data_IF_762850782213
#
_entry.id   IF_762850782213
#
_cell.length_a   1.000
_cell.length_b   1.000
_cell.length_c   1.000
_cell.angle_alpha   90.00
_cell.angle_beta   90.00
_cell.angle_gamma   90.00
#
_symmetry.space_group_name_H-M   'P 1'
#
loop_
_entity.id
_entity.type
_entity.pdbx_description
1 polymer ?
#
# COMPACT_ATOMS: atom_id res chain seq x y z
N UNK A 1 15.87 -12.05 -2.15
CA UNK A 1 14.99 -11.41 -0.69
C UNK A 1 15.05 -13.01 0.75
N UNK A 2 15.54 -12.55 1.17
CA UNK A 2 15.50 -14.52 2.22
C UNK A 2 14.17 -14.16 2.93
N UNK A 3 13.12 -15.21 2.62
CA UNK A 3 11.59 -15.36 3.24
C UNK A 3 12.03 -15.95 4.56
N UNK A 4 12.59 -16.79 4.63
CA UNK A 4 12.34 -17.66 6.01
C UNK A 4 14.53 -18.08 6.52
N UNK A 5 14.71 -18.10 8.00
CA UNK A 5 15.93 -19.11 7.79
C UNK A 5 14.88 -20.34 8.88
N UNK A 6 15.66 -21.76 8.59
CA UNK A 6 15.27 -22.95 8.85
C UNK A 6 17.02 -23.09 9.92
N UNK A 7 16.93 -22.99 11.23
CA UNK A 7 17.76 -23.37 12.56
C UNK A 7 17.59 -24.62 12.84
N UNK A 8 18.44 -25.16 12.95
CA UNK A 8 18.25 -26.79 13.24
C UNK A 8 19.11 -26.56 14.61
N UNK A 9 19.13 -26.58 15.62
CA UNK A 9 19.97 -26.94 17.15
C UNK A 9 20.10 -28.39 17.67
N UNK A 10 20.83 -28.72 17.71
CA UNK A 10 20.80 -29.86 18.61
C UNK A 10 21.86 -30.25 19.60
N UNK A 11 22.13 -31.15 20.72
CA UNK A 11 23.17 -31.71 21.30
C UNK A 11 24.36 -32.49 20.88
N UNK A 12 24.87 -32.49 19.63
CA UNK A 12 26.22 -33.06 19.56
C UNK A 12 26.16 -34.81 19.44
N UNK A 13 25.41 -35.23 19.25
CA UNK A 13 24.86 -36.62 19.15
C UNK A 13 24.78 -37.23 17.54
N UNK A 14 23.54 -36.62 16.50
CA UNK A 14 23.87 -36.63 15.52
C UNK A 14 24.69 -36.79 14.21
N UNK A 15 24.64 -37.85 13.10
CA UNK A 15 25.77 -37.59 12.56
C UNK A 15 25.35 -35.89 11.04
N UNK A 16 26.44 -35.61 11.15
CA UNK A 16 26.18 -33.88 10.62
C UNK A 16 25.47 -34.08 9.12
N UNK A 17 25.80 -35.26 8.62
CA UNK A 17 25.52 -35.97 7.02
C UNK A 17 23.89 -35.74 7.34
N UNK A 18 23.20 -36.45 7.90
CA UNK A 18 21.80 -36.57 8.51
C UNK A 18 21.40 -35.64 8.83
N UNK A 19 21.59 -34.76 9.80
CA UNK A 19 20.89 -33.45 9.65
C UNK A 19 20.73 -32.48 8.72
N UNK A 20 22.01 -32.27 8.15
CA UNK A 20 22.03 -31.38 7.14
C UNK A 20 21.04 -31.71 5.69
N UNK A 21 21.08 -33.41 5.75
CA UNK A 21 20.01 -34.23 4.30
C UNK A 21 18.67 -33.92 5.08
N UNK A 22 18.12 -33.82 6.33
CA UNK A 22 16.41 -33.71 6.53
C UNK A 22 16.66 -32.24 6.93
N UNK A 23 17.48 -30.96 6.88
CA UNK A 23 17.37 -29.48 6.70
C UNK A 23 17.16 -29.12 5.31
N UNK A 24 18.11 -30.02 3.95
CA UNK A 24 17.71 -30.06 2.42
C UNK A 24 16.36 -29.70 2.47
N UNK A 25 16.13 -31.46 2.98
CA UNK A 25 14.04 -32.16 2.73
C UNK A 25 13.28 -30.81 3.26
N UNK A 26 13.42 -30.26 4.38
CA UNK A 26 12.48 -28.97 4.95
C UNK A 26 12.93 -28.06 4.42
N UNK A 27 13.84 -27.11 3.78
CA UNK A 27 14.13 -26.28 3.39
C UNK A 27 13.21 -25.95 1.80
N UNK A 28 13.49 -27.43 1.33
CA UNK A 28 12.50 -27.50 -0.32
C UNK A 28 10.85 -27.94 0.19
N UNK A 29 10.85 -28.56 0.99
CA UNK A 29 9.08 -28.86 1.83
C UNK A 29 8.91 -27.48 1.93
N UNK A 30 9.54 -26.57 2.58
CA UNK A 30 8.83 -24.98 2.89
C UNK A 30 9.03 -24.54 1.17
N UNK A 31 9.56 -24.75 0.39
CA UNK A 31 9.93 -23.89 -1.05
C UNK A 31 8.68 -24.67 -2.20
N UNK A 32 8.64 -25.78 -2.08
CA UNK A 32 7.46 -26.29 -2.64
C UNK A 32 5.99 -25.88 -2.35
N UNK A 33 6.07 -25.99 -0.49
CA UNK A 33 4.66 -25.19 -0.08
C UNK A 33 4.10 -23.58 -0.54
N UNK A 34 5.48 -23.24 -0.75
CA UNK A 34 5.13 -21.70 -1.07
C UNK A 34 4.89 -21.28 -2.24
N UNK A 35 5.39 -22.44 -3.43
CA UNK A 35 5.26 -22.04 -4.62
C UNK A 35 4.01 -22.56 -4.52
N UNK A 36 3.23 -23.79 -4.26
CA UNK A 36 1.78 -24.35 -4.37
C UNK A 36 0.87 -23.45 -3.91
N UNK A 37 1.14 -22.57 -2.65
CA UNK A 37 0.18 -22.02 -2.35
C UNK A 37 0.25 -20.25 -3.35
N UNK A 38 1.26 -20.00 -4.00
CA UNK A 38 1.07 -18.96 -4.72
C UNK A 38 0.28 -19.19 -6.00
N UNK A 39 0.28 -20.16 -6.42
CA UNK A 39 -0.15 -21.00 -8.26
C UNK A 39 -0.94 -21.80 -8.31
N UNK A 40 -1.75 -22.16 -6.81
CA UNK A 40 -2.22 -23.47 -6.63
C UNK A 40 -3.40 -23.53 -7.78
N UNK A 41 -4.50 -22.40 -7.77
CA UNK A 41 -5.64 -22.11 -8.20
C UNK A 41 -5.90 -21.79 -9.91
N UNK A 42 -3.92 -21.51 -10.00
CA UNK A 42 -4.16 -20.08 -11.44
C UNK A 42 -3.43 -20.89 -12.33
N UNK A 43 -2.65 -21.57 -12.23
CA UNK A 43 -1.68 -22.12 -13.14
C UNK A 43 -1.11 -23.61 -13.39
N UNK A 44 -0.63 -24.25 -14.74
CA UNK A 44 -0.80 -25.49 -14.73
C UNK A 44 0.69 -25.75 -13.77
N UNK A 45 0.63 -27.17 -13.41
CA UNK A 45 1.10 -27.83 -12.46
C UNK A 45 1.57 -28.87 -13.02
N UNK A 46 2.93 -28.65 -13.20
CA UNK A 46 4.09 -29.84 -13.86
C UNK A 46 4.69 -30.45 -12.22
N UNK A 47 4.61 -31.92 -12.10
CA UNK A 47 5.15 -32.65 -11.11
C UNK A 47 6.20 -33.38 -12.33
N UNK A 48 7.27 -33.50 -11.20
CA UNK A 48 8.47 -35.03 -12.50
C UNK A 48 9.46 -35.49 -11.57
N UNK A 49 9.71 -36.76 -12.16
CA UNK A 49 10.31 -37.32 -11.24
C UNK A 49 11.18 -38.41 -12.29
N UNK A 50 12.77 -38.94 -12.15
CA UNK A 50 12.76 -40.00 -12.78
C UNK A 50 12.34 -41.42 -12.63
N UNK A 51 11.45 -41.66 -11.71
CA UNK A 51 10.79 -42.58 -11.28
C UNK A 51 9.06 -42.75 -10.77
N UNK A 52 8.51 -43.30 -11.00
CA UNK A 52 7.02 -43.25 -10.51
C UNK A 52 6.66 -43.36 -9.39
N UNK A 53 7.57 -43.88 -8.65
CA UNK A 53 7.25 -44.37 -7.11
C UNK A 53 7.52 -42.72 -6.20
N UNK A 54 8.27 -41.76 -7.08
CA UNK A 54 9.00 -40.79 -6.30
C UNK A 54 8.16 -39.04 -6.66
N UNK A 55 6.48 -39.69 -7.48
CA UNK A 55 5.90 -38.66 -7.67
C UNK A 55 5.40 -37.74 -6.76
N UNK A 56 5.10 -38.04 -5.70
CA UNK A 56 4.55 -37.71 -4.67
C UNK A 56 5.99 -37.02 -3.80
N UNK A 57 6.77 -37.91 -3.67
CA UNK A 57 8.05 -37.66 -2.89
C UNK A 57 7.97 -35.59 -2.83
N UNK A 58 8.64 -35.14 -1.56
CA UNK A 58 9.13 -33.88 -1.34
C UNK A 58 10.49 -33.78 -2.51
N UNK A 59 11.09 -34.80 -2.83
CA UNK A 59 12.44 -34.67 -3.68
C UNK A 59 11.89 -34.56 -5.32
N UNK A 60 10.83 -34.42 -5.69
CA UNK A 60 10.50 -34.26 -6.85
C UNK A 60 10.45 -32.41 -7.52
N UNK A 61 10.73 -33.02 -8.98
CA UNK A 61 10.96 -31.53 -9.65
C UNK A 61 9.45 -30.38 -10.05
N UNK A 62 8.99 -29.91 -9.20
CA UNK A 62 8.10 -29.17 -9.72
C UNK A 62 8.32 -28.00 -10.48
N UNK A 63 7.41 -27.32 -11.31
CA UNK A 63 7.01 -26.08 -12.52
C UNK A 63 5.96 -25.76 -12.95
N UNK A 64 5.90 -24.90 -11.96
CA UNK A 64 4.56 -23.75 -12.94
C UNK A 64 4.80 -23.34 -14.09
N UNK A 65 3.86 -23.42 -15.15
CA UNK A 65 3.57 -22.63 -16.15
C UNK A 65 2.30 -21.84 -16.61
N UNK A 66 1.99 -21.17 -17.72
CA UNK A 66 0.82 -20.28 -18.24
C UNK A 66 0.40 -21.09 -19.59
N UNK A 67 -0.77 -21.14 -20.10
CA UNK A 67 -0.70 -21.56 -21.06
C UNK A 67 -0.46 -21.25 -22.49
N UNK A 68 0.15 -20.70 -22.28
CA UNK A 68 1.49 -20.21 -23.48
C UNK A 68 2.92 -21.38 -23.53
N UNK A 69 2.94 -22.13 -22.22
CA UNK A 69 4.10 -23.05 -22.39
C UNK A 69 5.16 -22.38 -21.41
N UNK A 70 5.00 -20.99 -21.24
CA UNK A 70 5.83 -20.18 -20.25
C UNK A 70 6.08 -20.51 -18.99
N UNK A 71 7.19 -21.01 -18.53
CA UNK A 71 7.65 -21.69 -17.28
C UNK A 71 7.58 -19.81 -16.06
N UNK A 72 6.85 -20.14 -15.27
CA UNK A 72 6.65 -18.62 -14.15
C UNK A 72 7.78 -18.71 -13.53
N UNK A 73 7.46 -20.00 -12.87
CA UNK A 73 8.28 -20.51 -11.61
C UNK A 73 8.35 -22.27 -11.32
N UNK A 74 9.70 -22.73 -10.80
CA UNK A 74 10.37 -23.74 -10.67
C UNK A 74 10.98 -24.40 -9.37
N UNK A 75 10.92 -25.16 -8.68
CA UNK A 75 11.93 -25.24 -7.57
C UNK A 75 13.17 -25.67 -8.04
N UNK A 76 13.97 -25.66 -7.10
CA UNK A 76 15.48 -26.07 -7.29
C UNK A 76 15.56 -27.36 -7.23
N UNK A 77 15.20 -28.19 -7.15
CA UNK A 77 15.17 -30.07 -7.91
C UNK A 77 14.87 -29.55 -8.75
N UNK A 78 13.86 -29.04 -10.10
CA UNK A 78 13.75 -28.89 -11.40
C UNK A 78 14.54 -28.27 -11.97
N UNK A 79 15.28 -27.50 -11.62
CA UNK A 79 16.36 -26.45 -12.25
C UNK A 79 17.48 -27.85 -12.26
N UNK A 80 17.86 -28.29 -11.11
CA UNK A 80 18.64 -29.54 -10.92
C UNK A 80 18.51 -30.46 -11.74
N UNK A 81 17.42 -31.22 -11.93
CA UNK A 81 17.02 -32.45 -12.85
C UNK A 81 17.33 -31.99 -14.08
N UNK A 82 16.87 -30.65 -14.57
CA UNK A 82 17.06 -30.18 -16.19
C UNK A 82 17.84 -29.40 -16.79
N UNK A 83 19.08 -29.02 -15.44
CA UNK A 83 20.20 -29.03 -15.41
C UNK A 83 21.16 -27.32 -16.01
N UNK A 84 19.50 -26.51 -15.98
CA UNK A 84 19.34 -25.53 -16.35
C UNK A 84 18.67 -24.74 -15.24
N UNK A 85 18.29 -23.16 -15.22
CA UNK A 85 17.32 -22.43 -14.51
C UNK A 85 16.23 -22.21 -15.21
N UNK A 86 15.00 -22.34 -14.90
CA UNK A 86 13.64 -22.71 -16.13
C UNK A 86 13.25 -21.49 -16.00
N UNK A 87 12.82 -20.81 -15.03
CA UNK A 87 12.49 -19.48 -14.37
C UNK A 87 12.41 -18.81 -16.13
N UNK A 88 11.25 -18.23 -16.83
CA UNK A 88 10.85 -17.46 -18.27
C UNK A 88 11.33 -18.48 -19.56
N UNK A 89 11.46 -19.38 -19.23
CA UNK A 89 12.18 -20.37 -20.54
C UNK A 89 10.47 -21.18 -21.00
N UNK A 90 10.05 -21.48 -22.41
CA UNK A 90 9.24 -22.16 -22.66
C UNK A 90 9.23 -23.12 -22.69
N UNK A 91 8.50 -24.39 -21.89
CA UNK A 91 8.84 -26.15 -21.83
C UNK A 91 8.40 -26.54 -22.95
N UNK A 92 8.66 -26.07 -24.42
CA UNK A 92 8.37 -26.90 -25.03
C UNK A 92 9.81 -26.97 -25.69
N UNK A 93 10.89 -26.14 -25.24
CA UNK A 93 12.64 -26.34 -24.91
C UNK A 93 12.93 -27.20 -24.15
N UNK A 94 12.23 -27.69 -23.48
CA UNK A 94 12.74 -28.38 -22.03
C UNK A 94 12.27 -29.63 -22.47
N UNK A 95 11.19 -30.10 -23.01
CA UNK A 95 10.60 -31.66 -22.98
C UNK A 95 10.70 -31.59 -24.82
N UNK A 96 10.91 -32.49 -25.02
CA UNK A 96 10.46 -32.76 -26.54
C UNK A 96 8.54 -33.22 -27.08
N UNK A 97 8.23 -32.30 -26.41
CA UNK A 97 6.66 -32.61 -26.55
C UNK A 97 5.85 -31.01 -26.80
N UNK A 98 5.01 -30.89 -27.78
CA UNK A 98 4.25 -29.74 -28.25
C UNK A 98 3.32 -29.58 -26.78
N UNK A 99 3.19 -28.20 -26.39
CA UNK A 99 2.64 -27.59 -25.08
C UNK A 99 1.08 -28.67 -25.30
N UNK A 100 0.30 -28.25 -26.80
CA UNK A 100 -0.90 -28.60 -27.10
C UNK A 100 -1.18 -30.28 -26.72
N UNK A 101 0.03 -31.16 -26.84
CA UNK A 101 -0.12 -32.56 -26.33
C UNK A 101 0.11 -32.57 -24.72
N UNK A 102 0.66 -31.88 -24.25
CA UNK A 102 0.88 -32.07 -23.16
C UNK A 102 -0.41 -31.62 -22.34
N UNK A 103 -0.53 -30.09 -22.83
CA UNK A 103 -2.43 -29.98 -22.28
C UNK A 103 -3.24 -31.02 -22.25
N UNK A 104 -3.07 -31.95 -23.61
CA UNK A 104 -4.49 -33.23 -23.95
C UNK A 104 -4.32 -33.98 -22.49
N UNK A 105 -3.18 -34.77 -21.75
CA UNK A 105 -3.03 -35.47 -20.71
C UNK A 105 -3.79 -35.37 -20.46
N UNK A 106 -4.37 -36.69 -19.81
CA UNK A 106 -5.45 -37.06 -18.51
C UNK A 106 -4.95 -36.33 -17.27
N UNK A 107 -5.29 -35.71 -16.25
CA UNK A 107 -5.05 -35.19 -14.63
C UNK A 107 -4.84 -36.27 -13.87
N UNK A 108 -4.24 -36.34 -13.28
CA UNK A 108 -3.92 -37.16 -12.11
C UNK A 108 -2.87 -38.25 -12.27
N UNK A 109 -3.14 -38.62 -13.97
CA UNK A 109 -2.17 -39.96 -14.18
C UNK A 109 -1.03 -39.94 -14.66
N UNK A 110 -0.01 -40.47 -14.33
CA UNK A 110 1.09 -40.29 -14.67
C UNK A 110 1.94 -40.69 -16.51
N UNK A 111 2.39 -39.85 -16.77
CA UNK A 111 2.54 -39.77 -18.22
C UNK A 111 4.22 -40.01 -17.97
N UNK A 112 4.73 -40.09 -19.16
CA UNK A 112 6.40 -39.80 -19.61
C UNK A 112 6.42 -39.12 -20.49
N UNK A 113 7.39 -37.85 -20.24
CA UNK A 113 7.81 -36.94 -20.96
C UNK A 113 9.42 -37.17 -21.34
N UNK A 114 10.34 -37.37 -22.32
CA UNK A 114 11.59 -37.15 -22.89
C UNK A 114 11.97 -35.40 -23.03
N UNK A 115 12.89 -35.15 -21.97
CA UNK A 115 13.95 -33.76 -21.88
C UNK A 115 14.85 -34.04 -22.82
N UNK A 116 15.22 -32.87 -23.46
CA UNK A 116 16.26 -32.81 -23.62
C UNK A 116 17.75 -33.43 -23.06
N UNK A 117 18.82 -34.26 -23.62
CA UNK A 117 19.58 -34.94 -23.20
C UNK A 117 19.13 -36.78 -23.25
N UNK A 118 18.09 -37.04 -23.38
CA UNK A 118 17.97 -38.23 -23.45
C UNK A 118 17.57 -38.70 -22.14
N UNK A 119 17.12 -37.72 -21.26
CA UNK A 119 16.39 -38.36 -19.69
C UNK A 119 14.70 -38.43 -19.67
N UNK A 120 14.23 -39.58 -19.49
CA UNK A 120 13.23 -39.99 -19.26
C UNK A 120 12.70 -39.29 -18.06
N UNK A 121 11.60 -38.68 -17.73
CA UNK A 121 10.95 -38.56 -16.41
C UNK A 121 9.73 -38.87 -16.87
N UNK A 122 8.80 -39.70 -15.37
CA UNK A 122 7.69 -39.23 -15.08
C UNK A 122 7.01 -38.15 -14.60
N UNK A 123 5.86 -37.78 -15.20
CA UNK A 123 5.17 -36.79 -14.97
C UNK A 123 3.55 -37.02 -14.74
N UNK A 124 3.97 -35.61 -13.54
CA UNK A 124 2.32 -36.00 -12.97
C UNK A 124 1.37 -34.14 -13.60
N UNK A 125 0.61 -33.87 -14.36
CA UNK A 125 -0.56 -33.04 -14.19
C UNK A 125 -1.29 -32.43 -13.58
N UNK A 126 -1.13 -31.30 -13.19
CA UNK A 126 -2.20 -30.75 -12.23
C UNK A 126 -3.11 -29.30 -13.09
N UNK A 127 -3.95 -29.16 -13.38
CA UNK A 127 -4.80 -28.12 -14.30
C UNK A 127 -5.11 -27.15 -13.12
N UNK A 128 -5.53 -25.80 -13.26
CA UNK A 128 -5.62 -24.89 -12.44
C UNK A 128 -6.88 -25.33 -12.40
N UNK A 129 -7.35 -24.97 -10.77
CA UNK A 129 -9.20 -25.27 -10.79
C UNK A 129 -9.80 -24.02 -10.91
N UNK A 130 -9.50 -22.90 -10.76
CA UNK A 130 -10.21 -22.20 -11.06
C UNK A 130 -9.24 -21.81 -12.76
N UNK A 131 -10.87 -21.53 -13.74
CA UNK A 131 -10.33 -21.73 -15.06
C UNK A 131 -9.83 -20.15 -15.09
N UNK A 132 -8.53 -19.77 -15.88
CA UNK A 132 -8.22 -18.62 -16.22
C UNK A 132 -9.52 -17.74 -16.83
N UNK A 133 -9.52 -16.62 -16.80
CA UNK A 133 -11.29 -15.82 -17.31
C UNK A 133 -10.40 -15.84 -18.61
N UNK A 134 -11.27 -16.63 -19.65
CA UNK A 134 -10.69 -16.69 -20.92
C UNK A 134 -11.86 -15.16 -21.23
N UNK A 135 -10.25 -14.39 -21.30
CA UNK A 135 -10.71 -12.91 -22.18
C UNK A 135 -10.65 -13.45 -23.61
N UNK A 136 -12.30 -13.61 -23.95
CA UNK A 136 -12.57 -13.45 -25.36
C UNK A 136 -12.17 -11.65 -25.98
N UNK A 137 -11.60 -12.10 -27.15
CA UNK A 137 -10.81 -11.56 -27.88
C UNK A 137 -12.36 -10.24 -28.29
N UNK A 138 -12.04 -9.29 -27.59
CA UNK A 138 -13.37 -8.22 -27.33
C UNK A 138 -12.87 -7.58 -28.39
N UNK A 139 -13.88 -7.79 -29.73
CA UNK A 139 -13.95 -6.45 -30.51
C UNK A 139 -13.44 -5.48 -29.87
N UNK A 140 -12.67 -4.36 -30.92
CA UNK A 140 -12.48 -3.19 -29.75
C UNK A 140 -13.24 -2.23 -29.14
N UNK A 141 -13.88 -2.75 -28.30
CA UNK A 141 -14.60 -2.41 -27.14
C UNK A 141 -13.94 -1.24 -26.53
N UNK A 142 -14.08 -0.10 -27.36
CA UNK A 142 -13.51 1.42 -26.69
C UNK A 142 -12.90 1.15 -25.18
N UNK A 143 -11.31 1.00 -25.22
CA UNK A 143 -11.08 0.96 -23.82
C UNK A 143 -11.42 1.38 -22.80
N UNK A 144 -11.79 -0.29 -21.75
CA UNK A 144 -13.03 0.52 -20.75
C UNK A 144 -12.56 1.97 -19.87
N UNK A 145 -12.97 2.75 -20.02
CA UNK A 145 -12.88 3.87 -19.45
C UNK A 145 -11.76 4.20 -18.14
N UNK A 146 -10.30 4.24 -18.33
CA UNK A 146 -10.00 4.51 -17.20
C UNK A 146 -10.58 4.65 -16.07
N UNK A 147 -10.43 3.59 -14.71
CA UNK A 147 -11.74 4.13 -13.90
C UNK A 147 -11.88 5.10 -13.46
N UNK A 148 -12.95 5.30 -14.36
CA UNK A 148 -13.49 7.38 -13.99
C UNK A 148 -12.93 7.86 -13.14
N UNK A 149 -11.75 8.48 -13.48
CA UNK A 149 -10.47 9.21 -12.62
C UNK A 149 -11.31 10.03 -11.99
N UNK A 150 -11.15 10.49 -10.89
CA UNK A 150 -12.01 11.70 -10.02
C UNK A 150 -12.09 12.75 -11.21
N UNK A 151 -13.01 13.41 -11.98
CA UNK A 151 -13.12 14.53 -12.35
C UNK A 151 -13.06 15.48 -11.58
N UNK A 152 -12.50 17.05 -11.76
CA UNK A 152 -12.73 18.12 -10.85
C UNK A 152 -13.70 18.32 -10.04
N UNK A 153 -14.87 17.93 -10.53
CA UNK A 153 -15.80 18.04 -9.91
C UNK A 153 -16.25 17.26 -9.00
N UNK A 154 -15.66 15.86 -8.93
CA UNK A 154 -15.80 14.86 -7.78
C UNK A 154 -15.08 15.27 -6.87
N UNK A 155 -14.35 16.39 -6.86
CA UNK A 155 -13.30 16.59 -5.96
C UNK A 155 -14.16 17.95 -4.34
N UNK A 156 -14.90 18.79 -5.26
CA UNK A 156 -15.06 19.91 -4.66
C UNK A 156 -16.35 19.13 -3.86
N UNK A 157 -17.16 18.39 -4.76
CA UNK A 157 -18.48 18.10 -4.07
C UNK A 157 -19.75 18.85 -3.29
N UNK A 158 -19.37 20.72 -4.11
CA UNK A 158 -20.20 21.62 -3.49
C UNK A 158 -19.36 22.81 -2.63
N UNK A 159 -17.93 21.84 -1.99
CA UNK A 159 -17.18 22.83 -1.15
C UNK A 159 -16.72 24.08 -1.90
N UNK A 160 -17.28 25.70 -2.02
CA UNK A 160 -17.12 26.97 -3.03
C UNK A 160 -15.22 26.93 -2.38
N UNK A 161 -14.88 26.78 -1.30
CA UNK A 161 -13.12 27.16 -1.28
C UNK A 161 -12.09 26.07 -2.50
N UNK A 162 -12.92 24.26 -2.37
CA UNK A 162 -12.47 23.49 -2.78
C UNK A 162 -12.48 24.11 -4.59
N UNK A 163 -13.48 24.25 -5.15
CA UNK A 163 -13.78 24.43 -6.14
C UNK A 163 -13.75 25.76 -6.30
N UNK A 164 -12.92 26.92 -5.76
CA UNK A 164 -12.76 28.10 -6.17
C UNK A 164 -11.17 27.57 -6.32
N UNK A 165 -10.28 26.64 -5.77
CA UNK A 165 -8.91 25.88 -5.59
C UNK A 165 -8.58 25.37 -6.90
N UNK A 166 -9.70 24.57 -7.34
CA UNK A 166 -9.86 23.66 -8.14
C UNK A 166 -9.33 24.60 -9.98
N UNK A 167 -10.50 25.70 -9.71
CA UNK A 167 -10.51 26.58 -11.13
C UNK A 167 -8.98 27.37 -11.02
N UNK A 168 -8.59 28.07 -10.26
CA UNK A 168 -7.46 28.62 -9.72
C UNK A 168 -6.35 27.38 -10.64
N UNK A 169 -5.98 26.29 -9.88
CA UNK A 169 -5.31 25.87 -10.64
C UNK A 169 -5.09 25.24 -11.64
N UNK A 170 -6.53 25.01 -12.49
CA UNK A 170 -6.84 24.81 -13.87
C UNK A 170 -5.81 25.89 -14.82
N UNK A 171 -6.38 26.75 -14.18
CA UNK A 171 -6.22 28.04 -15.20
C UNK A 171 -4.68 28.23 -15.18
N UNK A 172 -4.32 28.44 -14.26
CA UNK A 172 -2.12 28.34 -13.70
C UNK A 172 -1.91 26.98 -14.69
N UNK A 173 -1.72 25.70 -14.09
CA UNK A 173 -1.03 24.82 -14.35
C UNK A 173 -1.45 24.76 -16.65
N UNK A 174 -2.51 25.66 -17.00
CA UNK A 174 -2.48 25.98 -18.26
C UNK A 174 -1.02 26.45 -19.16
N UNK A 175 -0.99 27.30 -17.48
CA UNK A 175 -0.18 28.60 -18.06
C UNK A 175 1.49 28.35 -17.95
N UNK A 176 1.87 26.96 -17.68
CA UNK A 176 3.49 26.78 -16.95
C UNK A 176 3.87 26.70 -15.35
N UNK A 177 2.73 27.76 -14.52
CA UNK A 177 3.01 28.50 -13.40
C UNK A 177 3.22 27.55 -12.43
N UNK A 178 4.33 27.05 -11.47
CA UNK A 178 4.24 26.39 -10.62
C UNK A 178 3.27 26.46 -9.36
N UNK A 179 2.79 25.53 -9.11
CA UNK A 179 1.54 25.53 -8.07
C UNK A 179 2.65 24.87 -6.97
N UNK A 180 1.86 25.84 -5.79
CA UNK A 180 2.28 25.10 -4.39
C UNK A 180 0.66 24.62 -3.63
N UNK A 181 0.67 23.48 -2.83
CA UNK A 181 -0.44 23.06 -2.37
C UNK A 181 0.10 23.04 -1.30
N UNK A 182 -0.56 24.02 -0.18
CA UNK A 182 -0.93 23.99 1.16
C UNK A 182 -1.96 22.72 1.86
N UNK A 183 -1.69 22.09 2.86
CA UNK A 183 -3.09 21.40 3.50
C UNK A 183 -2.21 20.57 4.42
N UNK A 184 -2.48 19.95 5.38
CA UNK A 184 -2.96 19.18 6.36
C UNK A 184 -2.27 17.71 6.05
N UNK A 185 -1.78 17.10 6.61
CA UNK A 185 -1.63 15.38 6.27
C UNK A 185 -2.49 14.45 6.16
N UNK A 186 -3.09 14.24 4.79
CA UNK A 186 -4.51 13.32 4.76
C UNK A 186 -5.37 14.08 4.09
N UNK A 187 -5.27 15.30 4.06
CA UNK A 187 -6.59 16.28 3.21
C UNK A 187 -7.01 15.76 1.95
N UNK A 188 -6.32 14.86 1.06
CA UNK A 188 -5.96 14.51 -0.26
C UNK A 188 -4.98 15.01 -1.53
N UNK A 189 -4.06 15.65 -0.64
CA UNK A 189 -2.99 16.36 -1.93
C UNK A 189 -2.95 15.96 -3.25
N UNK A 190 -2.36 14.64 -3.04
CA UNK A 190 -2.07 13.43 -4.04
C UNK A 190 -3.08 13.54 -5.50
N UNK A 191 -4.94 13.05 -4.54
CA UNK A 191 -5.81 12.85 -5.15
C UNK A 191 -6.28 14.01 -6.28
N UNK A 192 -6.14 15.29 -5.39
CA UNK A 192 -6.24 16.72 -6.14
C UNK A 192 -4.97 16.73 -7.42
N UNK A 193 -3.79 16.37 -7.17
CA UNK A 193 -2.78 17.24 -8.25
C UNK A 193 -3.04 15.57 -9.30
N UNK A 194 -3.79 14.74 -9.07
CA UNK A 194 -3.98 13.48 -10.34
C UNK A 194 -5.10 13.85 -10.79
N UNK A 195 -6.12 15.12 -10.42
CA UNK A 195 -7.13 15.39 -11.03
C UNK A 195 -6.93 16.58 -12.04
N UNK A 196 -5.60 17.14 -11.04
CA UNK A 196 -4.99 18.30 -12.09
C UNK A 196 -4.76 18.20 -12.90
N UNK A 197 -3.75 16.99 -12.92
CA UNK A 197 -3.08 16.61 -14.78
C UNK A 197 -3.76 15.76 -14.98
N UNK A 198 -5.16 15.54 -14.80
CA UNK A 198 -5.71 14.54 -16.14
C UNK A 198 -6.81 15.80 -16.85
N UNK A 199 -6.85 16.25 -16.03
CA UNK A 199 -8.04 17.91 -16.60
C UNK A 199 -6.86 18.95 -17.85
N UNK A 200 -5.65 18.79 -17.53
CA UNK A 200 -4.60 19.59 -18.03
C UNK A 200 -4.38 19.08 -19.58
N UNK A 201 -4.17 19.98 -20.48
CA UNK A 201 -3.07 19.65 -21.52
C UNK A 201 -2.57 18.43 -21.42
N UNK A 202 -1.47 18.47 -20.62
CA UNK A 202 -0.41 17.19 -20.29
C UNK A 202 -1.35 15.84 -19.87
N UNK A 203 -2.71 15.82 -19.66
CA UNK A 203 -3.29 14.52 -19.54
C UNK A 203 -2.52 12.83 -19.94
N UNK A 204 -2.40 12.80 -21.31
CA UNK A 204 -1.52 12.11 -21.53
C UNK A 204 -0.25 11.70 -21.52
N UNK A 205 0.47 12.81 -20.52
CA UNK A 205 2.42 12.74 -20.64
C UNK A 205 2.10 12.13 -19.01
N UNK A 206 3.60 11.89 -18.73
CA UNK A 206 3.66 11.35 -17.27
C UNK A 206 3.41 12.32 -16.40
N UNK A 207 2.79 11.49 -14.99
CA UNK A 207 3.09 12.47 -13.93
C UNK A 207 3.76 11.39 -13.25
N UNK A 208 4.46 11.97 -12.80
CA UNK A 208 5.94 11.38 -12.01
C UNK A 208 5.40 12.36 -10.54
N UNK A 209 5.12 11.50 -8.69
CA UNK A 209 4.82 11.71 -7.83
C UNK A 209 6.23 11.39 -7.00
N UNK A 210 6.65 12.29 -6.27
CA UNK A 210 8.31 11.79 -5.55
C UNK A 210 7.62 12.21 -4.14
N UNK A 211 7.71 11.58 -3.19
CA UNK A 211 7.32 12.12 -1.71
C UNK A 211 8.86 12.31 -1.12
N UNK A 212 8.92 13.36 -1.18
CA UNK A 212 11.02 13.56 -0.39
C UNK A 212 10.90 13.49 0.89
N UNK A 213 9.76 13.16 2.12
CA UNK A 213 9.53 12.82 3.15
C UNK A 213 9.84 11.15 3.06
N UNK A 214 9.41 10.16 2.19
CA UNK A 214 9.82 8.88 1.86
C UNK A 214 11.29 8.32 1.66
N UNK A 215 12.04 9.44 1.10
CA UNK A 215 13.29 9.12 0.58
C UNK A 215 14.57 9.44 1.48
N UNK A 216 15.93 8.20 2.15
CA UNK A 216 16.40 9.01 2.54
C UNK A 216 17.31 10.36 2.01
N UNK A 217 17.72 11.07 3.13
CA UNK A 217 18.32 12.31 2.61
C UNK A 217 19.54 12.23 1.44
N UNK A 218 20.61 11.10 2.02
CA UNK A 218 21.51 10.63 0.90
C UNK A 218 21.23 10.00 -0.43
N UNK A 219 20.12 9.50 -0.84
CA UNK A 219 19.46 8.80 -1.83
C UNK A 219 18.79 9.82 -2.54
N UNK A 220 18.15 10.76 -2.07
CA UNK A 220 17.00 11.95 -2.81
C UNK A 220 17.82 12.42 -3.70
N UNK A 221 18.84 12.73 -3.76
CA UNK A 221 19.34 13.40 -4.97
C UNK A 221 20.29 12.40 -6.01
N UNK A 222 20.16 11.07 -5.88
CA UNK A 222 20.28 10.27 -7.05
C UNK A 222 19.15 9.30 -7.56
N UNK A 223 18.45 9.68 -6.67
CA UNK A 223 16.91 9.47 -7.36
C UNK A 223 15.90 10.21 -8.07
N UNK A 224 16.18 11.45 -7.76
CA UNK A 224 15.75 12.95 -8.27
C UNK A 224 16.13 13.38 -9.71
N UNK A 225 17.70 13.22 -9.43
CA UNK A 225 18.66 13.60 -10.55
C UNK A 225 19.04 12.92 -11.69
N UNK A 226 19.14 11.18 -10.53
CA UNK A 226 19.79 10.14 -11.38
C UNK A 226 21.34 10.38 -11.26
N UNK A 227 21.86 9.28 -12.11
CA UNK A 227 23.78 9.07 -11.55
C UNK A 227 24.06 8.41 -12.70
N UNK A 228 25.39 9.05 -13.26
CA UNK A 228 26.23 7.51 -14.24
C UNK A 228 26.60 6.29 -13.44
N UNK A 229 27.40 5.66 -14.17
CA UNK A 229 27.59 4.29 -13.90
C UNK A 229 28.91 4.78 -13.00
N UNK A 230 29.41 4.38 -11.90
CA UNK A 230 30.17 4.78 -10.90
C UNK A 230 30.31 5.97 -10.54
N UNK A 231 29.15 6.68 -10.29
CA UNK A 231 29.04 8.13 -9.44
C UNK A 231 29.71 7.90 -8.01
N UNK A 232 28.93 6.88 -7.55
CA UNK A 232 29.23 6.20 -5.99
C UNK A 232 29.26 5.32 -5.54
N UNK A 233 30.08 5.07 -4.33
CA UNK A 233 29.99 3.40 -3.72
C UNK A 233 29.02 3.23 -3.32
N UNK A 234 28.52 1.93 -4.38
CA UNK A 234 27.12 1.42 -4.68
C UNK A 234 26.13 1.74 -5.36
N UNK A 235 26.27 2.55 -6.70
CA UNK A 235 26.08 2.61 -7.67
C UNK A 235 25.60 1.85 -8.27
N UNK A 236 24.01 1.39 -9.00
CA UNK A 236 23.82 0.03 -9.66
C UNK A 236 24.81 0.34 -11.10
N UNK A 237 25.34 -0.71 -11.84
CA UNK A 237 26.30 -1.25 -12.66
C UNK A 237 25.48 -0.11 -14.13
N UNK A 238 23.87 -0.07 -13.94
CA UNK A 238 23.12 0.36 -15.19
C UNK A 238 22.76 1.67 -15.21
N UNK A 239 23.47 3.02 -13.91
CA UNK A 239 22.77 3.70 -13.96
C UNK A 239 21.43 4.18 -13.31
N UNK A 240 21.22 5.14 -13.25
CA UNK A 240 19.60 5.74 -13.03
C UNK A 240 19.27 7.60 -13.86
N UNK A 241 18.27 7.28 -14.68
CA UNK A 241 18.03 8.46 -15.59
C UNK A 241 17.54 8.96 -14.25
N UNK A 242 16.86 9.11 -13.04
CA UNK A 242 16.34 9.92 -12.42
C UNK A 242 14.80 10.14 -12.82
N UNK A 243 13.98 10.90 -11.79
CA UNK A 243 12.65 11.19 -11.64
C UNK A 243 12.08 12.08 -12.29
N UNK A 244 13.54 13.26 -12.17
CA UNK A 244 12.74 14.63 -12.93
C UNK A 244 12.80 14.20 -14.73
N UNK A 245 13.98 13.93 -14.99
CA UNK A 245 14.28 13.01 -16.52
C UNK A 245 12.69 12.03 -17.03
N UNK A 246 12.84 11.50 -15.71
CA UNK A 246 11.25 10.54 -16.53
C UNK A 246 9.67 11.33 -16.29
N UNK A 247 10.23 12.34 -15.68
CA UNK A 247 9.25 13.44 -15.81
C UNK A 247 9.11 14.41 -17.10
N UNK A 248 9.89 14.49 -17.88
CA UNK A 248 10.07 14.90 -18.99
C UNK A 248 8.84 15.39 -19.77
N UNK A 249 8.57 16.61 -20.42
CA UNK A 249 7.05 17.04 -21.15
C UNK A 249 5.60 16.83 -19.96
N UNK A 250 6.03 16.24 -18.80
CA UNK A 250 5.05 15.79 -18.36
C UNK A 250 4.71 16.70 -17.30
N UNK A 251 4.23 16.03 -15.76
CA UNK A 251 4.20 16.74 -14.52
C UNK A 251 4.91 15.93 -13.55
N UNK A 252 5.92 16.80 -12.80
CA UNK A 252 6.49 16.49 -11.94
C UNK A 252 5.59 17.18 -10.31
N UNK A 253 5.05 16.01 -9.54
CA UNK A 253 4.52 16.64 -8.44
C UNK A 253 5.65 15.74 -7.09
N UNK A 254 6.16 16.92 -6.41
CA UNK A 254 7.08 16.80 -5.46
C UNK A 254 5.99 16.85 -4.12
N UNK A 255 5.61 15.48 -3.02
CA UNK A 255 5.11 15.97 -2.32
C UNK A 255 6.19 16.33 -0.43
N UNK A 256 5.25 16.78 0.17
CA UNK A 256 6.43 17.15 1.00
C UNK A 256 7.71 18.08 0.92
N UNK A 257 7.56 18.51 0.12
CA UNK A 257 8.42 19.38 -0.58
C UNK A 257 9.84 20.26 0.83
N UNK A 258 9.00 20.97 1.60
CA UNK A 258 9.57 21.21 3.05
C UNK A 258 10.59 20.18 3.94
N UNK A 259 10.66 19.18 3.15
CA UNK A 259 11.29 17.81 4.11
C UNK A 259 12.88 17.76 3.16
N UNK A 260 12.38 18.31 2.27
CA UNK A 260 13.69 18.12 0.96
C UNK A 260 14.83 18.63 1.60
N UNK A 261 16.01 17.73 1.63
CA UNK A 261 17.82 18.53 2.06
C UNK A 261 18.20 19.63 1.67
N UNK A 262 19.00 20.33 2.00
CA UNK A 262 19.37 21.73 1.38
C UNK A 262 20.00 22.03 0.29
N UNK A 263 21.22 21.07 0.16
CA UNK A 263 21.94 20.14 -0.96
C UNK A 263 21.07 20.13 -2.78
N UNK A 264 19.93 19.41 -2.08
CA UNK A 264 18.85 19.04 -3.09
C UNK A 264 18.20 19.98 -3.32
N UNK A 265 17.62 20.80 -2.61
CA UNK A 265 16.73 22.69 -3.05
C UNK A 265 17.90 23.06 -3.71
N UNK A 266 19.24 23.39 -3.48
CA UNK A 266 19.98 23.93 -4.19
C UNK A 266 20.28 23.67 -6.07
N UNK A 267 20.50 22.00 -6.22
CA UNK A 267 19.74 21.52 -7.20
C UNK A 267 19.05 21.64 -7.93
N UNK A 268 17.70 21.25 -7.23
CA UNK A 268 16.36 21.40 -7.60
C UNK A 268 16.32 23.04 -8.33
N UNK A 269 16.56 24.32 -7.74
CA UNK A 269 16.38 25.49 -8.34
C UNK A 269 16.91 25.65 -9.55
N UNK A 270 18.32 25.11 -9.58
CA UNK A 270 19.40 25.52 -11.33
C UNK A 270 18.11 24.83 -12.01
N UNK A 271 17.78 23.42 -11.58
CA UNK A 271 16.87 22.34 -12.65
C UNK A 271 15.60 23.23 -13.32
N UNK A 272 15.00 23.99 -12.13
CA UNK A 272 13.81 24.87 -12.69
C UNK A 272 14.49 26.22 -13.29
N UNK A 273 15.41 26.74 -13.00
CA UNK A 273 15.94 28.09 -13.78
C UNK A 273 16.62 27.81 -15.31
N UNK A 274 17.41 26.64 -15.21
CA UNK A 274 18.19 26.07 -16.53
C UNK A 274 17.15 25.54 -17.69
N UNK A 275 15.92 24.71 -16.57
CA UNK A 275 15.41 24.10 -17.31
C UNK A 275 16.54 22.49 -18.51
N UNK A 276 17.32 22.05 -17.24
CA UNK A 276 18.10 21.07 -17.90
C UNK A 276 18.67 20.10 -16.52
N UNK A 277 18.94 19.04 -16.22
CA UNK A 277 19.22 18.63 -15.07
C UNK A 277 20.76 17.62 -15.56
N UNK A 278 21.58 18.18 -14.64
CA UNK A 278 22.79 17.01 -14.82
C UNK A 278 22.46 16.04 -13.75
N UNK A 279 23.14 14.57 -14.17
CA UNK A 279 23.26 13.70 -13.38
C UNK A 279 24.23 13.57 -12.39
N UNK A 280 24.13 12.98 -11.70
CA UNK A 280 25.28 12.99 -10.70
C UNK A 280 26.62 11.66 -11.19
N UNK A 281 27.54 12.83 -11.36
CA UNK A 281 28.93 11.65 -11.84
C UNK A 281 29.11 12.32 -13.23
N UNK A 282 27.72 12.77 -14.10
CA UNK A 282 28.16 13.28 -15.52
C UNK A 282 28.17 15.46 -15.65
N UNK A 283 29.11 15.18 -16.74
CA UNK A 283 29.04 16.55 -17.28
C UNK A 283 27.84 16.93 -18.31
N UNK A 284 27.02 15.73 -18.57
CA UNK A 284 26.22 16.45 -19.28
C UNK A 284 24.94 16.78 -18.97
N UNK A 285 24.53 17.72 -19.62
CA UNK A 285 23.19 18.69 -19.48
C UNK A 285 22.08 18.08 -20.03
N UNK A 286 20.95 17.88 -19.85
CA UNK A 286 19.94 17.18 -20.53
C UNK A 286 18.85 18.13 -20.30
N UNK A 287 18.45 18.38 -21.45
CA UNK A 287 16.95 19.32 -21.29
C UNK A 287 15.47 18.91 -20.76
N UNK A 288 14.58 19.66 -19.75
CA UNK A 288 13.41 19.18 -19.48
C UNK A 288 12.58 19.87 -19.47
N UNK A 289 11.38 19.79 -20.19
CA UNK A 289 10.24 20.57 -19.79
C UNK A 289 9.11 19.88 -19.17
N UNK A 290 8.79 20.02 -17.47
CA UNK A 290 8.46 19.47 -16.47
C UNK A 290 7.36 20.80 -16.15
N UNK A 291 5.54 20.11 -16.34
CA UNK A 291 5.04 21.19 -14.87
C UNK A 291 5.32 20.69 -13.61
N UNK A 292 5.71 22.25 -12.55
CA UNK A 292 5.90 21.26 -11.38
C UNK A 292 4.92 21.81 -10.80
N UNK A 293 3.88 20.66 -9.93
CA UNK A 293 3.69 21.13 -8.88
C UNK A 293 3.86 20.42 -7.37
N UNK A 294 4.12 21.60 -6.31
CA UNK A 294 4.45 20.80 -4.69
C UNK A 294 3.43 21.15 -3.94
N UNK A 295 3.52 19.90 -3.00
CA UNK A 295 2.81 19.87 -1.98
C UNK A 295 3.45 19.99 -0.41
N UNK A 296 3.20 20.67 0.71
CA UNK A 296 3.89 20.72 1.86
C UNK A 296 2.36 20.61 3.09
N UNK A 297 2.54 20.09 3.76
CA UNK A 297 1.73 20.20 5.46
C UNK A 297 2.76 21.11 6.37
N UNK A 298 3.85 21.68 6.12
CA UNK A 298 4.48 23.05 6.59
C UNK A 298 4.47 24.30 6.14
N UNK A 299 4.49 25.46 6.98
CA UNK A 299 4.57 26.67 6.28
C UNK A 299 6.03 27.10 5.72
N UNK A 300 6.29 26.78 4.80
CA UNK A 300 7.73 27.39 4.09
C UNK A 300 8.05 28.29 4.41
N UNK A 301 7.22 30.00 4.69
CA UNK A 301 7.75 30.52 5.06
C UNK A 301 8.58 30.46 6.41
N UNK A 302 8.25 30.17 7.48
CA UNK A 302 8.93 29.76 8.61
C UNK A 302 10.01 29.09 8.92
N UNK A 303 9.76 28.05 7.38
CA UNK A 303 10.84 27.10 7.38
C UNK A 303 12.32 28.21 6.66
N UNK A 304 12.05 29.09 5.57
CA UNK A 304 12.83 29.90 5.38
C UNK A 304 13.61 30.67 6.77
N UNK A 305 12.61 31.20 7.54
CA UNK A 305 13.35 32.13 8.79
C UNK A 305 14.25 31.15 9.60
N UNK A 306 13.63 29.58 9.49
CA UNK A 306 14.92 29.00 10.37
C UNK A 306 15.85 28.38 9.55
N UNK A 307 15.93 29.07 8.66
CA UNK A 307 17.31 28.44 7.58
C UNK A 307 17.42 27.30 6.96
N UNK A 308 15.99 26.77 7.59
CA UNK A 308 15.68 24.65 6.91
C UNK A 308 15.61 24.41 5.13
N UNK A 309 15.02 26.27 4.63
CA UNK A 309 14.71 25.89 3.18
C UNK A 309 15.22 27.24 2.61
N UNK A 310 15.57 26.77 1.37
CA UNK A 310 16.38 28.37 0.72
C UNK A 310 15.10 29.23 0.22
N UNK A 311 15.14 30.61 0.24
CA UNK A 311 14.80 31.87 -0.10
C UNK A 311 13.89 31.90 -1.63
N UNK A 312 15.50 31.18 -2.47
CA UNK A 312 15.17 31.49 -3.84
C UNK A 312 13.97 30.83 -4.21
N UNK A 313 14.34 29.06 -4.08
CA UNK A 313 13.80 27.98 -4.20
C UNK A 313 12.06 28.50 -4.01
N UNK A 314 11.80 29.04 -2.79
CA UNK A 314 10.68 29.37 -2.06
C UNK A 314 9.83 29.80 -3.20
N UNK A 315 10.62 31.09 -3.35
CA UNK A 315 9.47 31.79 -4.64
C UNK A 315 9.34 31.50 -6.37
N UNK A 316 10.67 30.36 -6.57
CA UNK A 316 10.15 30.04 -7.41
C UNK A 316 9.73 28.87 -7.92
N UNK A 317 8.86 28.04 -6.39
CA UNK A 317 7.74 26.88 -6.83
C UNK A 317 6.53 27.54 -6.20
N UNK A 318 6.64 28.58 -5.22
CA UNK A 318 5.25 29.33 -5.23
C UNK A 318 4.63 30.59 -5.97
N UNK A 319 4.37 29.99 -7.42
CA UNK A 319 3.71 30.51 -8.07
C UNK A 319 2.35 30.83 -7.98
N UNK A 320 1.85 30.39 -7.39
CA UNK A 320 0.34 30.24 -6.80
C UNK A 320 0.24 29.29 -5.70
N UNK A 321 0.03 29.73 -4.10
CA UNK A 321 -0.16 28.99 -2.96
C UNK A 321 -2.22 28.69 -3.11
N UNK A 322 -2.53 27.73 -3.15
CA UNK A 322 -3.41 26.74 -2.77
C UNK A 322 -3.35 26.13 -1.32
N UNK A 323 -4.34 26.96 -0.72
CA UNK A 323 -4.77 26.00 0.69
C UNK A 323 -5.93 24.91 0.40
N UNK A 324 -5.79 23.66 0.76
CA UNK A 324 -6.59 22.42 0.45
C UNK A 324 -7.20 22.48 2.62
N UNK A 325 -8.72 22.86 2.53
CA UNK A 325 -8.75 22.82 3.92
C UNK A 325 -9.19 21.44 4.34
N UNK A 326 -8.66 20.90 6.06
CA UNK A 326 -9.14 20.18 6.28
C UNK A 326 -10.39 19.72 6.63
N UNK A 327 -10.62 17.80 6.78
CA UNK A 327 -12.04 17.48 6.45
C UNK A 327 -13.22 18.21 7.70
N UNK A 328 -12.37 18.93 8.47
CA UNK A 328 -13.30 19.50 9.89
C UNK A 328 -14.12 21.18 9.65
N UNK A 329 -13.70 21.62 8.34
CA UNK A 329 -13.77 22.91 7.87
C UNK A 329 -14.58 22.98 6.57
N UNK A 330 -15.11 21.15 6.19
CA UNK A 330 -15.40 21.38 4.37
C UNK A 330 -16.99 20.84 4.56
N UNK A 331 -17.66 21.83 3.84
CA UNK A 331 -19.18 21.87 3.82
C UNK A 331 -19.54 20.50 2.97
N UNK A 332 -19.07 20.36 2.18
CA UNK A 332 -19.14 18.83 1.65
C UNK A 332 -18.66 17.46 2.13
N UNK A 333 -18.60 17.78 3.55
CA UNK A 333 -17.81 16.63 4.77
C UNK A 333 -19.13 14.95 4.42
N UNK A 334 -20.24 15.67 4.41
CA UNK A 334 -21.63 14.70 4.10
C UNK A 334 -21.09 13.88 3.04
N UNK A 335 -21.20 14.91 1.67
CA UNK A 335 -21.04 13.89 0.48
C UNK A 335 -19.77 13.13 0.33
N UNK A 336 -18.76 13.78 1.26
CA UNK A 336 -17.43 12.62 1.16
C UNK A 336 -17.61 11.71 1.60
N UNK A 337 -18.42 11.50 2.71
CA UNK A 337 -18.44 10.06 3.68
C UNK A 337 -19.48 9.27 2.73
N UNK A 338 -20.50 9.72 2.22
CA UNK A 338 -21.32 8.80 1.39
C UNK A 338 -20.64 8.18 0.11
N UNK A 339 -19.47 8.99 -0.44
CA UNK A 339 -19.25 8.91 -1.42
C UNK A 339 -17.75 7.54 -1.08
N UNK A 340 -17.48 7.72 -0.26
CA UNK A 340 -16.16 6.81 0.21
C UNK A 340 -17.08 5.83 0.83
N UNK A 341 -18.05 5.35 1.37
CA UNK A 341 -18.60 4.35 1.68
C UNK A 341 -19.42 3.64 0.75
N UNK A 342 -19.88 4.56 -0.64
CA UNK A 342 -20.45 3.63 -1.71
C UNK A 342 -18.76 3.20 -2.78
N UNK A 343 -18.01 3.83 -2.22
CA UNK A 343 -16.77 2.89 -2.84
C UNK A 343 -16.04 1.83 -2.50
N UNK A 344 -16.18 1.12 -1.03
CA UNK A 344 -16.06 0.38 -0.35
C UNK A 344 -17.02 -0.95 0.23
N UNK A 345 -18.55 -0.44 0.10
CA UNK A 345 -19.09 -1.09 0.21
C UNK A 345 -19.49 -2.40 -0.46
N UNK A 346 -19.39 -3.86 0.20
CA UNK A 346 -19.98 -4.23 -1.20
C UNK A 346 -21.71 -4.35 -1.78
N UNK A 347 -22.01 -5.17 -2.72
CA UNK A 347 -23.28 -4.90 -3.29
C UNK A 347 -24.09 -5.52 -2.20
N UNK A 348 -23.86 -6.07 -1.31
CA UNK A 348 -25.29 -6.37 -0.07
C UNK A 348 -25.06 -6.37 0.74
N UNK A 349 -23.76 -4.78 1.39
CA UNK A 349 -24.28 -4.13 2.11
C UNK A 349 -24.96 -2.46 1.78
N UNK A 350 -26.60 -2.66 1.94
CA UNK A 350 -26.99 -1.61 1.86
C UNK A 350 -27.39 -0.55 2.83
N UNK A 351 -27.37 -1.03 4.22
CA UNK A 351 -27.99 -0.68 5.47
C UNK A 351 -27.17 0.86 5.93
N UNK A 352 -26.50 1.33 5.01
CA UNK A 352 -25.83 2.39 5.54
C UNK A 352 -24.79 2.78 6.68
N UNK A 353 -25.08 4.08 7.43
CA UNK A 353 -25.21 4.58 8.27
C UNK A 353 -25.83 4.89 9.42
N UNK A 354 -25.76 4.67 10.68
CA UNK A 354 -26.87 5.00 11.76
C UNK A 354 -26.89 6.67 11.91
N UNK A 355 -27.70 7.21 12.34
CA UNK A 355 -27.84 8.21 12.61
C UNK A 355 -27.10 9.19 13.59
N UNK A 356 -26.50 8.41 14.85
CA UNK A 356 -26.28 8.59 15.59
C UNK A 356 -24.36 8.50 15.32
N UNK A 357 -23.80 7.75 14.44
CA UNK A 357 -22.57 7.78 13.52
C UNK A 357 -22.29 8.89 13.05
N UNK A 358 -23.43 9.40 12.23
CA UNK A 358 -23.32 10.57 11.51
C UNK A 358 -23.14 11.78 11.87
N UNK A 359 -23.83 11.79 13.24
CA UNK A 359 -23.83 12.71 13.98
C UNK A 359 -22.27 12.85 15.13
N UNK A 360 -22.05 11.78 15.24
CA UNK A 360 -20.21 11.55 15.45
C UNK A 360 -19.53 11.54 14.53
N UNK A 361 -19.27 11.97 13.28
CA UNK A 361 -18.99 12.09 12.14
C UNK A 361 -18.62 13.40 11.41
N UNK A 362 -19.74 14.23 12.28
CA UNK A 362 -19.82 15.67 12.07
C UNK A 362 -19.00 16.54 13.29
N UNK A 363 -19.14 15.73 14.68
CA UNK A 363 -18.13 16.38 15.14
C UNK A 363 -16.75 16.03 15.75
N UNK A 364 -16.55 14.66 14.91
CA UNK A 364 -15.10 14.70 15.19
C UNK A 364 -14.06 15.73 14.78
N UNK A 365 -12.71 15.51 15.30
CA UNK A 365 -11.98 16.38 14.77
C UNK A 365 -10.60 16.19 13.27
N UNK A 366 -10.97 15.00 13.06
CA UNK A 366 -10.56 14.08 12.17
C UNK A 366 -9.26 14.93 11.80
N UNK A 367 -7.94 14.09 12.71
CA UNK A 367 -6.45 14.55 12.79
C UNK A 367 -5.79 13.92 11.29
N UNK A 368 -6.34 12.63 11.34
CA UNK A 368 -5.79 11.79 10.17
C UNK A 368 -6.80 12.17 9.01
N UNK A 369 -7.53 13.36 8.99
CA UNK A 369 -8.47 14.18 7.44
C UNK A 369 -9.08 12.34 6.94
N UNK A 370 -9.28 12.73 5.60
CA UNK A 370 -9.84 11.92 4.10
C UNK A 370 -9.02 10.43 4.75
N UNK A 371 -7.76 10.45 5.03
CA UNK A 371 -7.36 9.13 5.52
C UNK A 371 -8.07 8.33 6.25
N UNK A 372 -7.95 9.15 7.50
CA UNK A 372 -8.13 8.71 8.65
C UNK A 372 -10.06 8.10 8.31
N UNK A 373 -10.75 8.91 7.83
CA UNK A 373 -12.17 8.68 7.27
C UNK A 373 -12.14 8.04 6.59
N UNK A 374 -11.26 7.14 5.37
CA UNK A 374 -11.35 6.12 4.76
C UNK A 374 -10.79 4.90 5.47
N UNK A 375 -10.06 4.74 6.38
CA UNK A 375 -9.53 3.67 6.89
C UNK A 375 -10.95 3.48 8.25
N UNK A 376 -11.08 4.53 8.66
CA UNK A 376 -12.41 4.11 9.78
C UNK A 376 -13.81 3.89 9.07
N UNK A 377 -14.11 3.87 7.76
CA UNK A 377 -15.20 3.45 7.03
C UNK A 377 -15.02 1.98 6.72
N UNK A 378 -13.85 1.82 6.09
CA UNK A 378 -13.39 0.60 5.96
C UNK A 378 -13.55 -0.45 7.11
N UNK A 379 -13.26 -0.20 8.15
CA UNK A 379 -13.07 -1.36 9.27
C UNK A 379 -14.57 -1.38 9.49
N UNK A 380 -15.71 -0.53 9.64
CA UNK A 380 -16.68 -0.10 9.69
C UNK A 380 -17.62 -0.95 9.13
N UNK A 381 -17.42 -1.20 7.81
CA UNK A 381 -17.94 -1.73 6.89
C UNK A 381 -17.15 -3.36 6.89
N UNK A 382 -16.53 -3.78 7.46
CA UNK A 382 -15.58 -5.29 7.83
C UNK A 382 -16.30 -5.61 9.13
N UNK A 383 -16.77 -4.76 10.10
CA UNK A 383 -17.47 -5.19 11.20
C UNK A 383 -18.77 -5.21 11.44
N UNK A 384 -19.51 -4.50 10.72
CA UNK A 384 -20.98 -4.62 10.25
C UNK A 384 -21.78 -5.73 9.96
N UNK A 385 -20.73 -6.30 8.79
CA UNK A 385 -21.81 -7.04 7.60
C UNK A 385 -22.81 -6.23 6.81
N UNK A 386 -24.17 -7.40 7.37
CA UNK A 386 -25.15 -6.29 6.38
C UNK A 386 -25.96 -5.60 7.14
N UNK A 387 -25.41 -5.74 8.46
CA UNK A 387 -25.93 -4.10 9.57
C UNK A 387 -25.57 -3.03 9.24
N UNK A 388 -26.75 -1.92 9.48
CA UNK A 388 -25.89 -0.81 9.76
C UNK A 388 -24.94 -0.46 10.11
N UNK A 389 -24.13 1.13 10.40
CA UNK A 389 -22.91 0.67 10.86
C UNK A 389 -23.24 1.47 12.03
N UNK A 390 -23.32 1.14 13.24
CA UNK A 390 -23.31 1.26 14.26
C UNK A 390 -22.18 1.88 14.95
N UNK A 391 -22.28 2.54 16.77
CA UNK A 391 -21.15 2.99 16.90
C UNK A 391 -20.26 2.10 17.24
N UNK A 392 -20.83 0.66 17.67
CA UNK A 392 -20.07 -0.52 18.09
C UNK A 392 -18.99 -1.10 16.73
N UNK A 393 -19.67 -0.71 15.54
CA UNK A 393 -18.09 -1.07 14.76
C UNK A 393 -17.48 0.04 14.64
N UNK A 394 -17.32 1.21 15.05
CA UNK A 394 -16.20 2.23 15.54
C UNK A 394 -15.05 1.42 15.77
N UNK A 395 -13.83 1.79 14.89
CA UNK A 395 -12.53 1.74 15.81
C UNK A 395 -12.10 2.14 17.23
N UNK A 396 -11.82 1.75 18.34
CA UNK A 396 -11.93 2.29 19.68
C UNK A 396 -10.95 4.10 19.81
N UNK A 397 -10.06 3.99 18.75
CA UNK A 397 -8.77 5.49 18.24
C UNK A 397 -10.13 6.34 17.84
N UNK A 398 -10.96 6.19 17.07
CA UNK A 398 -11.94 7.33 16.41
C UNK A 398 -13.10 7.60 18.07
N UNK A 399 -12.99 6.96 19.09
CA UNK A 399 -14.32 7.23 19.76
C UNK A 399 -13.29 7.85 20.67
N UNK A 400 -12.01 7.51 20.96
CA UNK A 400 -11.35 8.54 21.54
C UNK A 400 -11.01 9.87 21.09
N UNK A 401 -10.29 9.98 20.33
CA UNK A 401 -10.71 11.38 19.06
C UNK A 401 -11.60 12.31 19.69
N UNK A 402 -13.12 11.64 19.43
CA UNK A 402 -13.89 12.67 19.61
C UNK A 402 -14.33 13.18 21.00
N UNK A 403 -13.99 12.20 21.98
CA UNK A 403 -14.05 12.23 23.54
C UNK A 403 -12.76 13.88 23.94
N UNK A 404 -11.54 13.45 23.34
CA UNK A 404 -10.96 14.53 23.72
C UNK A 404 -11.28 15.68 23.42
N UNK A 405 -11.97 16.13 22.59
CA UNK A 405 -12.82 17.13 21.60
C UNK A 405 -14.12 17.90 22.83
N UNK A 406 -14.74 17.32 23.41
CA UNK A 406 -15.65 16.89 24.55
C UNK A 406 -15.20 17.72 25.75
N UNK A 407 -13.94 17.21 26.22
CA UNK A 407 -13.08 17.47 27.35
C UNK A 407 -12.34 18.92 27.31
N UNK A 408 -12.45 19.14 25.52
CA UNK A 408 -11.93 20.59 25.60
C UNK A 408 -13.16 21.63 25.30
N UNK A 409 -13.78 21.49 25.26
CA UNK A 409 -14.84 22.28 24.84
C UNK A 409 -16.08 22.87 26.10
N UNK A 410 -15.64 22.14 26.85
CA UNK A 410 -16.43 22.92 28.74
C UNK A 410 -14.92 23.33 29.68
N UNK A 411 -14.41 24.59 29.56
CA UNK A 411 -14.46 25.28 31.04
C UNK A 411 -15.94 25.66 31.63
N UNK A 412 -16.04 24.71 32.96
CA UNK A 412 -16.87 24.99 34.16
C UNK A 412 -18.38 24.74 33.97
N UNK A 413 -18.53 23.08 34.53
CA UNK A 413 -19.49 22.93 35.29
C UNK A 413 -18.66 21.81 36.25
N UNK A 414 -18.79 22.06 37.69
CA UNK A 414 -18.51 20.99 38.54
C UNK A 414 -19.16 19.65 38.15
N UNK A 415 -19.14 18.84 38.03
CA UNK A 415 -19.19 17.23 38.36
C UNK A 415 -17.93 16.09 38.64
N UNK A 416 -17.73 16.68 39.97
CA UNK A 416 -16.61 15.86 40.45
C UNK A 416 -17.10 14.69 40.81
N UNK A 417 -16.55 13.43 39.78
CA UNK A 417 -16.33 12.47 40.51
C UNK A 417 -15.71 11.78 41.11
N UNK A 418 -15.75 12.37 42.09
CA UNK A 418 -14.72 11.66 43.55
C UNK A 418 -15.77 11.06 44.37
N UNK A 419 -17.14 11.36 44.19
CA UNK A 419 -18.26 11.07 45.05
C UNK A 419 -19.20 9.99 45.01
N UNK A 420 -19.17 8.89 44.53
CA UNK A 420 -20.59 8.27 44.52
C UNK A 420 -19.93 6.63 44.81
N UNK A 421 -19.74 5.68 46.05
CA UNK A 421 -19.39 4.60 46.23
C UNK A 421 -17.46 4.85 46.86
N UNK A 422 -17.42 4.77 47.63
CA UNK A 422 -16.26 4.60 49.52
C UNK A 422 -15.41 3.39 48.88
N UNK A 423 -14.50 3.70 49.11
CA UNK A 423 -13.18 2.30 48.62
C UNK A 423 -13.01 1.00 49.49
N UNK A 424 -14.60 0.44 50.14
CA UNK A 424 -14.96 -0.21 50.75
C UNK A 424 -15.89 -1.50 50.29
N UNK A 425 -16.73 -0.98 49.06
CA UNK A 425 -17.55 -1.79 48.42
C UNK A 425 -17.36 -2.50 47.43
N UNK A 426 -15.88 -2.20 47.02
CA UNK A 426 -15.88 -3.14 45.34
C UNK A 426 -15.53 -4.21 45.44
N UNK A 427 -14.50 -4.76 46.62
CA UNK A 427 -14.23 -6.07 47.01
C UNK A 427 -15.72 -6.84 47.24
N UNK A 428 -16.45 -6.66 47.98
CA UNK A 428 -18.05 -7.26 48.50
C UNK A 428 -18.78 -7.38 47.25
N UNK A 429 -18.87 -6.23 46.30
CA UNK A 429 -19.65 -6.71 45.18
C UNK A 429 -18.76 -7.37 44.28
N UNK A 430 -17.25 -7.59 44.35
CA UNK A 430 -17.13 -8.72 43.20
C UNK A 430 -16.83 -10.03 43.88
N UNK A 431 -17.21 -10.43 45.62
CA UNK A 431 -17.03 -11.40 45.76
C UNK A 431 -18.66 -12.13 45.62
N UNK A 432 -19.75 -10.77 45.79
CA UNK A 432 -21.17 -11.12 45.74
C UNK A 432 -21.54 -11.60 44.23
N UNK A 433 -20.92 -11.04 42.88
CA UNK A 433 -21.02 -11.15 41.84
C UNK A 433 -19.84 -12.68 41.35
N UNK A 434 -19.37 -13.53 42.43
CA UNK A 434 -18.86 -14.83 41.94
C UNK A 434 -17.74 -14.88 41.28
N UNK A 435 -16.83 -13.08 41.51
CA UNK A 435 -15.91 -13.23 40.54
C UNK A 435 -15.87 -12.95 38.72
N UNK A 436 -17.41 -12.56 38.74
CA UNK A 436 -17.44 -12.64 37.33
C UNK A 436 -17.48 -11.39 36.93
N UNK A 437 -16.36 -10.34 36.47
CA UNK A 437 -16.07 -9.33 35.85
C UNK A 437 -17.24 -8.58 34.78
N UNK A 438 -17.66 -9.57 34.10
CA UNK A 438 -18.53 -8.85 33.14
C UNK A 438 -20.14 -8.80 34.04
N UNK A 439 -20.40 -9.39 34.30
CA UNK A 439 -21.95 -8.89 35.24
C UNK A 439 -21.43 -7.67 36.13
N UNK A 440 -20.37 -8.25 36.90
CA UNK A 440 -20.06 -6.27 37.97
C UNK A 440 -20.23 -5.30 36.79
N UNK A 441 -19.36 -5.17 35.73
CA UNK A 441 -19.56 -4.06 34.27
C UNK A 441 -20.53 -3.19 34.54
N UNK A 442 -21.91 -4.74 33.79
CA UNK A 442 -22.94 -4.41 33.73
C UNK A 442 -23.70 -3.86 35.22
N UNK A 443 -23.61 -4.35 36.14
CA UNK A 443 -24.12 -3.69 37.33
C UNK A 443 -23.99 -2.14 37.73
N UNK A 444 -22.85 -2.07 37.40
CA UNK A 444 -21.87 -0.98 37.53
C UNK A 444 -22.09 0.31 36.59
N UNK A 445 -22.60 -0.26 34.99
CA UNK A 445 -22.92 0.66 34.47
C UNK A 445 -21.29 1.53 33.57
N UNK A 446 -20.40 0.73 33.71
CA UNK A 446 -18.77 0.75 33.37
C UNK A 446 -18.30 -0.53 32.58
N UNK A 447 -17.54 0.32 31.60
CA UNK A 447 -16.89 -0.60 30.65
C UNK A 447 -16.23 -2.27 31.61
N UNK A 448 -15.97 -2.96 30.82
CA UNK A 448 -15.38 -4.04 31.47
C UNK A 448 -14.15 -3.71 31.89
N UNK A 449 -13.00 -2.94 31.24
CA UNK A 449 -11.68 -2.40 30.96
C UNK A 449 -12.15 -1.45 32.10
N UNK A 450 -12.82 -0.54 32.21
CA UNK A 450 -12.60 0.44 33.38
C UNK A 450 -12.83 -0.36 35.44
N UNK A 451 -13.82 -1.27 35.36
CA UNK A 451 -13.93 -2.22 35.88
C UNK A 451 -12.59 -2.96 36.31
N UNK A 452 -11.64 -3.80 35.50
CA UNK A 452 -10.54 -4.10 35.90
C UNK A 452 -9.01 -3.52 35.78
N UNK A 453 -9.09 -1.98 35.38
CA UNK A 453 -8.18 -1.11 36.20
C UNK A 453 -8.25 -0.81 37.37
N UNK A 454 -9.80 -0.51 37.91
CA UNK A 454 -10.08 -0.33 39.41
C UNK A 454 -9.82 -1.94 40.36
N UNK A 455 -9.91 -2.59 39.84
CA UNK A 455 -9.18 -3.75 40.63
C UNK A 455 -7.81 -4.11 40.65
N UNK A 456 -7.31 -3.73 39.70
CA UNK A 456 -5.85 -3.75 39.51
C UNK A 456 -5.34 -2.89 40.37
N UNK A 457 -5.63 -1.70 40.23
CA UNK A 457 -5.39 -0.38 41.29
C UNK A 457 -5.51 -0.99 42.71
N UNK A 458 -7.11 -1.36 42.73
CA UNK A 458 -7.32 -1.79 44.14
C UNK A 458 -6.57 -3.30 44.67
N UNK A 459 -5.63 -3.75 44.02
CA UNK A 459 -5.11 -5.36 44.28
C UNK A 459 -6.24 -6.09 44.56
N UNK A 460 -7.52 -6.13 44.00
CA UNK A 460 -8.48 -7.33 44.56
C UNK A 460 -8.59 -8.41 43.35
N UNK A 461 -7.41 -8.17 41.88
CA UNK A 461 -7.21 -9.22 40.88
C UNK A 461 -5.95 -9.00 40.32
#
# INVERSE_FOLDING_TARGET
RIIAVLDVSSDSFLPPSHTLGMVKMMSQSVENRLILDQFRDSHFQLIFNTGLNNLDSQWAGLLIFDESGRILCANRRADNLLGARLAGVNIETLFKCPILQLLSETEARPFALHAFGNNRFQCLLKRPTRKPLRLHSVQPVQAPAVPRSLGLEAISLGDAKVEKAVLQAQRLLEKDIPLLIHGETGVGKEVFVKALHQASSRASQPLIAVNCAAIPAELVEAELFGYERGAFTGANQKGSIGLIRKADKGTLFLDEVGDMPMPVQARLLRVLQERCVQPLGSSELYPVDIRLISATNRSLREQVLAGNFRQDLYYRISGLSIELPPLRERTDQHALIQRIWERHREPQQRAGFSREVLELFERHPWPGNLRQLNSVIQVALALADEQPISSEHLPEDFLLDASKNEECREPAKAHDPARLASTEDLSQLFQAAGGNISQLAKRLGVSRNTLYKRLREQRIV
#
